data_IF_173115191604
#
_entry.id   IF_173115191604
#
_cell.length_a   1.000
_cell.length_b   1.000
_cell.length_c   1.000
_cell.angle_alpha   90.00
_cell.angle_beta   90.00
_cell.angle_gamma   90.00
#
_symmetry.space_group_name_H-M   'P 1'
#
loop_
_entity.id
_entity.type
_entity.pdbx_description
1 polymer ?
#
# COMPACT_ATOMS: atom_id res chain seq x y z
N UNK A 1 -2.34 -29.29 -12.74
CA UNK A 1 -2.83 -29.91 -11.66
C UNK A 1 -2.90 -28.88 -10.46
N UNK A 2 -2.17 -27.84 -10.23
CA UNK A 2 -2.56 -26.86 -8.92
C UNK A 2 -3.77 -26.10 -8.79
N UNK A 3 -3.89 -25.64 -10.43
CA UNK A 3 -5.48 -24.71 -10.88
C UNK A 3 -6.38 -26.03 -10.55
N UNK A 4 -6.55 -27.29 -10.71
CA UNK A 4 -7.50 -28.29 -10.59
C UNK A 4 -7.86 -28.41 -9.10
N UNK A 5 -6.46 -27.96 -8.38
CA UNK A 5 -6.76 -27.97 -6.52
C UNK A 5 -7.49 -26.78 -6.27
N UNK A 6 -7.17 -26.03 -6.71
CA UNK A 6 -7.81 -24.79 -6.22
C UNK A 6 -9.01 -24.49 -6.69
N UNK A 7 -9.50 -24.79 -8.36
CA UNK A 7 -11.09 -25.27 -8.45
C UNK A 7 -12.02 -26.08 -7.18
N UNK A 8 -10.92 -27.22 -7.05
CA UNK A 8 -11.59 -28.60 -5.94
C UNK A 8 -12.23 -27.31 -4.56
N UNK A 9 -10.29 -26.50 -4.44
CA UNK A 9 -10.96 -25.68 -2.84
C UNK A 9 -11.88 -24.78 -2.86
N UNK A 10 -12.14 -24.33 -3.88
CA UNK A 10 -13.45 -23.02 -4.29
C UNK A 10 -15.13 -24.23 -3.98
N UNK A 11 -14.72 -25.30 -4.76
CA UNK A 11 -16.10 -26.34 -4.49
C UNK A 11 -15.97 -26.44 -2.95
N UNK A 12 -14.67 -26.71 -2.28
CA UNK A 12 -15.28 -26.77 -0.80
C UNK A 12 -15.70 -25.82 0.07
N UNK A 13 -14.92 -24.45 -0.15
CA UNK A 13 -15.75 -23.30 0.21
C UNK A 13 -17.06 -22.96 0.27
N UNK A 14 -17.43 -23.40 -1.62
CA UNK A 14 -18.84 -23.20 -1.63
C UNK A 14 -20.11 -24.35 -0.84
N UNK A 15 -18.87 -24.94 -0.64
CA UNK A 15 -20.01 -25.95 0.48
C UNK A 15 -19.71 -26.03 1.82
N UNK A 16 -19.16 -24.92 2.08
CA UNK A 16 -19.19 -24.19 3.73
C UNK A 16 -17.83 -24.92 4.19
N UNK A 17 -17.04 -25.66 3.73
CA UNK A 17 -16.18 -26.68 4.29
C UNK A 17 -14.71 -26.11 4.50
N UNK A 18 -14.63 -24.81 4.80
CA UNK A 18 -13.72 -23.71 4.73
C UNK A 18 -12.53 -24.18 5.10
N UNK A 19 -12.40 -25.41 6.47
CA UNK A 19 -11.07 -25.86 6.43
C UNK A 19 -10.67 -27.06 5.43
N UNK A 20 -11.80 -27.63 5.08
CA UNK A 20 -11.00 -28.69 3.92
C UNK A 20 -11.09 -27.84 2.50
N UNK A 21 -11.14 -26.78 2.70
CA UNK A 21 -10.81 -25.90 1.39
C UNK A 21 -9.72 -25.03 1.75
N UNK A 22 -9.18 -24.87 2.95
CA UNK A 22 -7.75 -23.63 3.29
C UNK A 22 -7.08 -25.44 3.45
N UNK A 23 -7.01 -26.76 3.82
CA UNK A 23 -5.63 -27.57 3.63
C UNK A 23 -5.73 -28.18 2.08
N UNK A 24 -6.59 -28.04 1.28
CA UNK A 24 -6.80 -28.35 -0.23
C UNK A 24 -5.59 -27.58 -1.07
N UNK A 25 -5.51 -26.16 -0.61
CA UNK A 25 -5.29 -25.49 -1.31
C UNK A 25 -3.59 -24.94 -0.63
N UNK A 26 -3.47 -25.47 0.71
CA UNK A 26 -2.04 -25.61 1.31
C UNK A 26 -1.46 -27.09 0.85
N UNK A 27 -2.12 -27.70 0.37
CA UNK A 27 -1.72 -28.90 -0.59
C UNK A 27 -1.28 -28.69 -1.80
N UNK A 28 -1.99 -27.79 -2.77
CA UNK A 28 -1.34 -26.99 -3.96
C UNK A 28 -0.44 -26.03 -3.97
N UNK A 29 -0.17 -25.42 -2.68
CA UNK A 29 1.38 -24.44 -2.27
C UNK A 29 2.33 -25.24 -2.35
N UNK A 30 2.36 -26.56 -1.25
CA UNK A 30 3.44 -27.67 -1.50
C UNK A 30 4.33 -27.98 -2.84
N UNK A 31 2.78 -28.21 -3.85
CA UNK A 31 3.45 -28.77 -5.03
C UNK A 31 3.97 -27.90 -5.76
N UNK A 32 3.22 -26.58 -5.69
CA UNK A 32 3.58 -25.75 -6.69
C UNK A 32 3.63 -24.19 -6.02
N UNK A 33 4.58 -23.96 -4.99
CA UNK A 33 5.15 -22.97 -4.24
C UNK A 33 4.63 -21.28 -5.50
N UNK A 34 5.22 -21.40 -6.48
CA UNK A 34 5.27 -20.20 -7.29
C UNK A 34 4.09 -19.79 -8.48
N UNK A 35 2.85 -21.11 -8.36
CA UNK A 35 1.89 -21.03 -9.09
C UNK A 35 1.43 -19.71 -8.81
N UNK A 36 0.92 -18.88 -10.43
CA UNK A 36 -0.04 -18.27 -11.12
C UNK A 36 0.69 -16.45 -9.89
N UNK A 37 1.87 -16.01 -9.74
CA UNK A 37 2.26 -14.73 -8.88
C UNK A 37 1.53 -14.23 -7.63
N UNK A 38 1.44 -15.96 -6.76
CA UNK A 38 0.63 -15.60 -5.31
C UNK A 38 -0.93 -15.55 -5.41
N UNK A 39 -1.38 -16.39 -6.38
CA UNK A 39 -2.62 -16.32 -6.34
C UNK A 39 -3.04 -17.34 -5.36
N UNK A 40 -2.18 -18.79 -4.92
CA UNK A 40 -2.22 -19.22 -3.90
C UNK A 40 -2.02 -18.83 -2.60
N UNK A 41 -1.56 -17.95 -2.35
CA UNK A 41 -1.61 -17.13 -1.10
C UNK A 41 -2.63 -16.38 -1.06
N UNK A 42 -3.26 -15.94 -1.83
CA UNK A 42 -4.68 -15.31 -2.02
C UNK A 42 -5.87 -16.01 -1.24
N UNK A 43 -6.08 -17.21 -2.16
CA UNK A 43 -6.64 -18.09 -2.00
C UNK A 43 -6.92 -18.50 -0.09
N UNK A 44 -5.65 -18.91 0.33
CA UNK A 44 -5.22 -19.12 1.78
C UNK A 44 -5.56 -17.79 2.60
N UNK A 45 -5.22 -17.01 1.74
CA UNK A 45 -5.65 -16.25 3.28
C UNK A 45 -7.19 -15.89 3.40
N UNK A 46 -7.85 -15.57 2.46
CA UNK A 46 -9.29 -15.47 1.90
C UNK A 46 -10.13 -16.74 3.04
N UNK A 47 -9.52 -18.01 2.57
CA UNK A 47 -9.91 -19.21 3.62
C UNK A 47 -9.69 -19.20 5.29
N UNK A 48 -8.78 -18.60 5.18
CA UNK A 48 -7.75 -18.18 6.03
C UNK A 48 -8.63 -17.57 7.59
N UNK A 49 -9.11 -16.59 6.63
CA UNK A 49 -10.28 -15.06 7.47
C UNK A 49 -11.78 -16.29 7.56
N UNK A 50 -12.43 -17.02 7.08
CA UNK A 50 -12.94 -17.84 6.97
C UNK A 50 -13.22 -18.60 8.52
N UNK A 51 -11.93 -19.49 8.12
CA UNK A 51 -11.62 -20.23 9.27
C UNK A 51 -11.76 -20.05 10.54
N UNK A 52 -10.78 -18.18 10.38
CA UNK A 52 -10.66 -17.24 11.95
C UNK A 52 -12.33 -17.16 12.33
N UNK A 53 -12.50 -16.57 11.22
CA UNK A 53 -14.19 -16.41 11.93
C UNK A 53 -15.07 -17.45 12.77
N UNK A 54 -15.04 -18.55 12.37
CA UNK A 54 -15.52 -19.87 13.32
C UNK A 54 -15.19 -19.81 14.91
N UNK A 55 -13.88 -19.34 14.72
CA UNK A 55 -12.69 -19.26 16.30
C UNK A 55 -13.93 -17.89 17.31
N UNK A 56 -14.51 -18.72 18.65
CA UNK A 56 -15.15 -18.26 19.66
C UNK A 56 -14.08 -17.59 20.49
N UNK A 57 -14.71 -16.18 20.63
CA UNK A 57 -14.30 -15.66 22.24
C UNK A 57 -14.57 -16.61 23.48
N UNK A 58 -13.74 -17.02 24.09
CA UNK A 58 -13.70 -17.75 24.85
C UNK A 58 -14.78 -16.84 26.53
N UNK A 59 -14.80 -15.48 26.60
CA UNK A 59 -15.15 -14.93 27.62
C UNK A 59 -16.76 -14.89 26.94
N UNK A 60 -16.88 -14.18 25.52
CA UNK A 60 -17.92 -13.75 25.28
C UNK A 60 -19.25 -14.74 24.46
N UNK A 61 -18.12 -15.50 23.76
CA UNK A 61 -18.97 -16.44 22.96
C UNK A 61 -18.96 -15.80 21.76
N UNK A 62 -18.89 -15.03 20.97
CA UNK A 62 -19.01 -14.37 20.02
C UNK A 62 -17.62 -14.79 18.89
N UNK A 63 -17.43 -14.06 17.86
CA UNK A 63 -16.43 -14.35 17.03
C UNK A 63 -15.02 -13.81 17.57
N UNK A 64 -14.27 -14.08 17.58
CA UNK A 64 -12.85 -13.76 18.05
C UNK A 64 -12.12 -12.99 16.87
N UNK A 65 -12.19 -11.58 16.92
CA UNK A 65 -11.70 -10.87 15.77
C UNK A 65 -10.46 -10.49 15.70
N UNK A 66 -9.68 -11.23 17.37
CA UNK A 66 -8.09 -10.76 16.45
C UNK A 66 -7.92 -12.23 16.19
N UNK A 67 -8.66 -13.41 16.14
CA UNK A 67 -8.15 -14.59 15.03
C UNK A 67 -8.53 -14.29 13.89
N UNK A 68 -9.52 -13.56 13.55
CA UNK A 68 -9.92 -13.14 12.15
C UNK A 68 -8.53 -11.84 11.68
N UNK A 69 -8.34 -11.36 12.26
CA UNK A 69 -7.14 -10.49 11.91
C UNK A 69 -5.76 -11.49 11.59
N UNK A 70 -5.71 -12.57 12.12
CA UNK A 70 -4.16 -13.55 12.63
C UNK A 70 -3.74 -12.71 13.54
N UNK A 71 -3.93 -12.37 14.74
CA UNK A 71 -3.33 -11.24 16.01
C UNK A 71 -3.43 -12.54 16.71
N UNK A 72 -2.63 -12.99 17.72
CA UNK A 72 -2.55 -14.00 18.45
C UNK A 72 -2.55 -13.35 20.29
N UNK A 73 -1.93 -11.99 19.95
CA UNK A 73 -2.12 -10.99 21.46
C UNK A 73 -3.28 -10.14 21.63
N UNK A 74 -4.24 -10.75 22.56
CA UNK A 74 -5.48 -9.71 22.74
C UNK A 74 -5.28 -8.49 22.90
N UNK A 75 -4.20 -8.37 23.56
CA UNK A 75 -3.56 -7.06 23.99
C UNK A 75 -3.12 -6.10 23.10
N UNK A 76 -3.27 -6.23 21.50
CA UNK A 76 -2.31 -6.14 20.81
C UNK A 76 -2.71 -4.30 20.74
N UNK A 77 -2.25 -3.50 20.63
CA UNK A 77 -2.27 -1.98 20.08
C UNK A 77 -2.98 -1.84 19.11
N UNK A 78 -3.64 -0.37 19.16
CA UNK A 78 -4.44 0.13 18.04
C UNK A 78 -3.49 -0.31 16.49
N UNK A 79 -2.37 -0.12 17.10
CA UNK A 79 -1.17 0.10 15.85
C UNK A 79 -0.93 -1.17 15.16
N UNK A 80 -0.80 -2.27 15.96
CA UNK A 80 -1.03 -3.71 15.22
C UNK A 80 -2.18 -4.14 15.21
N UNK A 81 -2.83 -3.71 15.12
CA UNK A 81 -4.55 -4.20 14.82
C UNK A 81 -4.25 -3.21 13.47
N UNK A 82 -4.27 -1.94 13.56
CA UNK A 82 -4.20 -1.68 12.04
C UNK A 82 -3.01 -1.99 10.91
N UNK A 83 -1.89 -2.64 10.94
CA UNK A 83 -1.17 -3.18 10.34
C UNK A 83 -1.58 -4.35 9.77
N UNK A 84 -1.90 -5.13 10.80
CA UNK A 84 -2.33 -6.64 11.04
C UNK A 84 -3.43 -6.71 9.85
N UNK A 85 -4.49 -5.66 9.91
CA UNK A 85 -5.63 -5.25 9.00
C UNK A 85 -4.89 -4.95 7.44
N UNK A 86 -3.69 -4.20 7.23
CA UNK A 86 -3.71 -3.73 6.02
C UNK A 86 -3.11 -5.02 5.39
N UNK A 87 -2.44 -5.94 6.16
CA UNK A 87 -1.44 -6.91 5.80
C UNK A 87 -2.57 -7.62 5.02
N UNK A 88 -3.81 -8.19 5.67
CA UNK A 88 -4.64 -8.74 5.21
C UNK A 88 -5.30 -8.51 4.30
N UNK A 89 -5.80 -7.26 3.93
CA UNK A 89 -6.40 -6.13 2.67
C UNK A 89 -5.50 -6.63 1.47
N UNK A 90 -4.34 -6.32 1.57
CA UNK A 90 -3.52 -6.88 0.29
C UNK A 90 -3.72 -8.17 -0.42
N UNK A 91 -3.81 -9.26 0.91
CA UNK A 91 -4.61 -10.74 -0.08
C UNK A 91 -5.80 -10.53 -0.08
N UNK A 92 -6.82 -10.07 0.46
CA UNK A 92 -8.47 -10.32 0.41
C UNK A 92 -9.21 -9.41 -0.34
N UNK A 93 -8.77 -8.13 -1.10
CA UNK A 93 -9.66 -7.62 -1.18
C UNK A 93 -10.13 -7.93 -2.41
N UNK A 94 -11.19 -7.74 -2.94
CA UNK A 94 -12.19 -8.65 -4.15
C UNK A 94 -11.51 -7.77 -5.55
N UNK A 95 -10.98 -6.85 -5.55
CA UNK A 95 -10.34 -6.67 -7.03
C UNK A 95 -9.05 -7.19 -7.21
N UNK A 96 -8.85 -7.85 -6.45
CA UNK A 96 -7.27 -8.49 -6.71
C UNK A 96 -7.40 -9.58 -6.53
N UNK A 97 -8.47 -10.21 -5.61
CA UNK A 97 -8.03 -11.62 -5.71
C UNK A 97 -9.05 -12.77 -6.17
N UNK A 98 -8.62 -13.60 -6.88
CA UNK A 98 -9.49 -14.27 -7.86
C UNK A 98 -10.44 -15.15 -7.38
N UNK A 99 -10.69 -15.08 -5.82
CA UNK A 99 -11.66 -16.45 -5.28
C UNK A 99 -12.92 -15.88 -5.23
N UNK A 100 -13.96 -16.74 -5.33
CA UNK A 100 -15.58 -15.86 -5.14
C UNK A 100 -15.54 -15.81 -3.35
N UNK A 101 -14.62 -16.27 -3.01
CA UNK A 101 -15.17 -15.70 -1.57
C UNK A 101 -14.43 -14.41 -1.40
N UNK A 102 -13.85 -13.64 -1.72
CA UNK A 102 -12.68 -12.49 -1.23
C UNK A 102 -13.71 -11.32 -0.96
N UNK A 103 -14.72 -11.38 -1.38
CA UNK A 103 -15.76 -10.26 -0.95
C UNK A 103 -16.45 -10.02 1.02
N UNK A 104 -16.57 -11.56 1.07
CA UNK A 104 -16.91 -11.58 2.57
C UNK A 104 -15.98 -11.56 3.39
N UNK A 105 -14.98 -12.34 2.86
CA UNK A 105 -13.36 -12.30 3.73
C UNK A 105 -13.19 -10.62 3.91
N UNK A 106 -13.21 -10.05 2.91
CA UNK A 106 -12.84 -8.58 3.25
C UNK A 106 -13.82 -7.86 4.26
N UNK A 107 -15.30 -8.41 3.96
CA UNK A 107 -16.13 -7.56 5.17
C UNK A 107 -15.89 -8.12 6.56
N UNK A 108 -15.47 -9.68 7.05
CA UNK A 108 -15.07 -10.14 8.00
C UNK A 108 -13.99 -9.07 8.39
N UNK A 109 -12.78 -8.80 8.02
CA UNK A 109 -11.47 -8.27 8.14
C UNK A 109 -12.06 -6.56 8.83
N UNK A 110 -12.72 -5.61 8.04
CA UNK A 110 -13.41 -5.00 7.70
C UNK A 110 -14.21 -4.58 9.42
N UNK A 111 -14.70 -5.69 9.61
CA UNK A 111 -15.78 -6.22 10.58
C UNK A 111 -14.85 -5.60 11.68
N UNK A 112 -14.07 -7.02 11.30
CA UNK A 112 -13.15 -7.30 12.64
C UNK A 112 -12.19 -5.64 13.44
N UNK A 113 -11.71 -5.39 12.61
CA UNK A 113 -10.44 -3.57 12.75
C UNK A 113 -11.85 -2.51 13.54
N UNK A 114 -13.37 -2.97 12.92
CA UNK A 114 -14.12 -1.50 13.57
C UNK A 114 -14.41 -2.24 15.02
N UNK A 115 -14.54 -3.50 15.29
CA UNK A 115 -14.93 -4.23 16.46
C UNK A 115 -14.36 -3.78 17.53
N UNK A 116 -12.62 -4.16 17.14
CA UNK A 116 -11.63 -4.31 17.68
C UNK A 116 -11.39 -2.71 18.31
N UNK A 117 -11.39 -1.44 17.27
CA UNK A 117 -11.30 -0.25 17.87
C UNK A 117 -12.03 0.54 18.48
N UNK A 118 -13.06 -0.14 18.51
CA UNK A 118 -14.49 0.72 18.80
C UNK A 118 -14.93 1.60 17.90
N UNK A 119 -14.35 1.61 16.84
CA UNK A 119 -14.95 3.14 16.23
C UNK A 119 -15.86 2.90 14.92
N UNK A 120 -16.60 4.09 15.21
CA UNK A 120 -17.81 3.70 13.60
C UNK A 120 -17.80 4.61 12.88
N UNK A 121 -16.40 5.35 12.60
CA UNK A 121 -15.97 6.16 11.59
C UNK A 121 -15.50 4.97 10.36
N UNK A 122 -15.21 5.70 9.14
CA UNK A 122 -15.00 5.03 8.07
C UNK A 122 -13.57 4.56 7.91
N UNK A 123 -13.20 3.45 7.83
CA UNK A 123 -11.61 2.88 7.49
C UNK A 123 -10.77 3.49 6.93
N UNK A 124 -11.15 3.92 5.90
CA UNK A 124 -10.34 4.94 5.07
C UNK A 124 -9.84 6.36 6.19
N UNK A 125 -10.64 7.06 7.00
CA UNK A 125 -10.70 8.17 8.06
C UNK A 125 -9.61 7.16 9.09
N UNK A 126 -9.57 6.24 9.62
CA UNK A 126 -8.86 5.92 10.55
C UNK A 126 -7.31 5.29 9.89
N UNK A 127 -7.17 4.78 8.66
CA UNK A 127 -5.96 5.13 7.95
C UNK A 127 -5.41 6.10 7.50
N UNK A 128 -5.97 7.31 7.34
CA UNK A 128 -5.31 8.60 7.05
C UNK A 128 -5.30 8.88 8.41
N UNK A 129 -5.28 8.90 9.56
CA UNK A 129 -5.17 9.69 11.05
C UNK A 129 -4.27 8.41 11.42
N UNK A 130 -4.08 7.09 11.26
CA UNK A 130 -2.79 6.40 11.24
C UNK A 130 -1.64 7.14 10.39
N UNK A 131 -1.66 7.33 8.99
CA UNK A 131 -0.74 7.56 8.23
C UNK A 131 -0.28 9.03 9.02
N UNK A 132 -0.89 10.06 9.03
CA UNK A 132 -0.34 11.15 9.65
C UNK A 132 0.68 11.28 11.01
N UNK A 133 -0.78 10.16 12.02
CA UNK A 133 0.42 9.81 13.44
C UNK A 133 1.81 9.56 12.97
N UNK A 134 1.64 8.32 12.42
CA UNK A 134 3.32 7.93 11.60
C UNK A 134 4.34 9.02 10.82
N UNK A 135 3.45 9.69 10.40
CA UNK A 135 4.35 10.56 9.54
C UNK A 135 5.16 12.01 10.56
N UNK A 136 4.06 12.21 11.55
CA UNK A 136 4.51 13.01 12.74
C UNK A 136 5.61 12.76 13.07
N UNK A 137 5.76 11.27 13.19
CA UNK A 137 6.52 10.57 14.22
C UNK A 137 8.24 10.28 12.78
N UNK A 138 8.28 10.87 12.06
CA UNK A 138 9.58 10.80 11.28
C UNK A 138 9.48 9.39 10.34
N UNK A 139 8.14 8.53 10.38
CA UNK A 139 8.37 7.30 9.38
C UNK A 139 7.73 7.24 8.57
N UNK A 140 8.35 7.72 7.88
CA UNK A 140 7.86 8.22 6.46
C UNK A 140 6.96 7.08 5.39
N UNK A 141 7.93 5.95 5.62
CA UNK A 141 7.26 4.74 4.79
C UNK A 141 6.50 4.29 5.47
N UNK A 142 5.89 3.85 6.86
CA UNK A 142 5.11 3.56 7.36
C UNK A 142 4.03 3.80 7.33
N UNK A 143 4.36 6.18 7.12
CA UNK A 143 2.41 7.15 7.06
C UNK A 143 2.46 6.47 5.30
N UNK A 144 3.11 6.63 4.60
CA UNK A 144 3.04 5.82 2.45
C UNK A 144 2.39 4.89 2.90
N UNK A 145 2.54 4.16 3.30
CA UNK A 145 2.35 2.58 3.06
C UNK A 145 0.68 2.24 4.01
N UNK A 146 0.35 3.07 5.04
CA UNK A 146 -1.04 3.18 5.45
C UNK A 146 -1.52 4.14 4.41
N UNK A 147 -0.95 5.45 3.70
CA UNK A 147 -2.43 5.91 3.23
C UNK A 147 -2.53 5.27 1.94
N UNK A 148 -1.47 4.72 1.05
CA UNK A 148 -1.37 3.16 -0.12
C UNK A 148 -3.06 2.32 0.52
N UNK A 149 -3.17 2.12 1.40
CA UNK A 149 -3.78 0.99 1.62
C UNK A 149 -5.21 1.94 1.60
N UNK A 150 -5.42 3.18 2.61
CA UNK A 150 -6.39 3.43 2.14
C UNK A 150 -7.12 4.27 1.03
N UNK A 151 -5.89 4.54 -0.19
CA UNK A 151 -6.19 4.37 -1.57
C UNK A 151 -6.91 2.94 -2.02
N UNK A 152 -6.72 2.23 -1.49
CA UNK A 152 -6.71 0.70 -1.78
C UNK A 152 -8.13 0.23 -1.38
N UNK A 153 -8.82 0.90 -0.46
CA UNK A 153 -10.08 0.75 0.21
C UNK A 153 -11.11 1.43 -0.53
N UNK A 154 -10.93 2.53 -0.51
CA UNK A 154 -11.55 3.73 -1.04
C UNK A 154 -11.20 4.93 -1.95
N UNK A 155 -10.53 4.95 -3.43
CA UNK A 155 -9.68 5.83 -4.35
C UNK A 155 -10.83 6.77 -4.44
N UNK A 156 -11.86 6.65 -4.30
CA UNK A 156 -12.60 8.24 -4.15
C UNK A 156 -12.85 8.47 -3.22
N UNK A 157 -12.60 8.73 -1.79
CA UNK A 157 -12.89 8.69 -0.60
C UNK A 157 -12.51 10.10 -0.64
N UNK A 158 -13.33 11.52 -0.31
CA UNK A 158 -13.17 12.78 0.32
C UNK A 158 -13.11 13.38 -1.35
N UNK A 159 -13.71 12.99 -2.21
CA UNK A 159 -13.56 13.59 -3.74
C UNK A 159 -11.48 13.77 -3.96
N UNK A 160 -11.20 12.20 -3.63
CA UNK A 160 -10.00 12.19 -4.10
C UNK A 160 -9.04 12.53 -3.31
N UNK A 161 -9.20 13.24 -2.01
CA UNK A 161 -8.47 13.94 -0.71
C UNK A 161 -7.33 12.66 -0.47
N UNK A 162 -7.96 11.23 -0.58
CA UNK A 162 -6.59 10.17 -0.69
C UNK A 162 -5.64 10.50 -1.46
N UNK A 163 -5.70 10.11 -2.71
CA UNK A 163 -4.79 10.59 -3.89
C UNK A 163 -3.74 11.71 -3.25
N UNK A 164 -4.28 12.54 -2.68
CA UNK A 164 -3.63 13.80 -2.53
C UNK A 164 -2.58 13.59 -1.26
N UNK A 165 -2.99 12.86 -0.41
CA UNK A 165 -1.86 12.68 1.04
C UNK A 165 -0.85 11.70 0.59
N UNK A 166 -1.82 10.62 -0.17
CA UNK A 166 -0.81 9.40 -0.70
C UNK A 166 0.86 10.14 -1.74
N UNK A 167 0.31 11.07 -2.53
CA UNK A 167 1.31 11.69 -3.11
C UNK A 167 2.24 12.39 -2.12
N UNK A 168 1.92 13.07 -1.47
CA UNK A 168 2.47 14.19 -0.34
C UNK A 168 3.39 12.91 0.15
N UNK A 169 2.43 12.01 1.10
CA UNK A 169 3.46 10.87 1.65
C UNK A 169 4.53 10.08 0.98
N UNK A 170 4.29 9.74 -0.26
CA UNK A 170 5.19 9.22 -1.18
C UNK A 170 6.44 10.04 -1.43
N UNK A 171 6.20 11.34 -1.72
CA UNK A 171 7.52 12.27 -1.99
C UNK A 171 8.48 12.38 -0.74
N UNK A 172 8.04 12.34 0.34
CA UNK A 172 8.66 12.17 1.63
C UNK A 172 9.31 10.48 2.02
N UNK A 173 8.79 9.53 1.48
CA UNK A 173 9.05 8.10 1.96
C UNK A 173 10.09 8.21 0.40
N UNK A 174 9.94 8.96 -0.21
CA UNK A 174 11.39 8.53 -1.60
C UNK A 174 12.59 9.56 -1.40
N UNK A 175 12.48 10.39 0.02
CA UNK A 175 13.92 11.16 0.44
C UNK A 175 14.73 10.26 1.24
N UNK A 176 14.29 8.95 1.75
CA UNK A 176 14.95 8.32 2.21
C UNK A 176 15.68 7.43 1.22
N UNK A 177 15.94 7.32 0.18
CA UNK A 177 16.67 6.85 -0.17
C UNK A 177 17.59 7.80 -1.30
N UNK A 178 19.18 7.50 -0.19
CA UNK A 178 20.21 7.97 -0.43
C UNK A 178 21.30 7.73 -1.03
N UNK A 179 21.99 7.99 -2.01
CA UNK A 179 23.38 7.59 -2.22
C UNK A 179 24.52 7.46 -0.89
N UNK A 180 25.36 7.12 -0.96
CA UNK A 180 26.81 7.29 0.23
C UNK A 180 27.54 8.74 0.49
N UNK A 181 26.50 9.33 -0.21
CA UNK A 181 26.68 10.72 0.19
C UNK A 181 25.95 11.63 0.63
N UNK A 182 24.63 10.85 1.11
CA UNK A 182 23.64 11.48 1.72
C UNK A 182 22.68 12.29 0.77
N UNK A 183 22.86 12.00 -0.68
CA UNK A 183 22.01 12.80 -1.52
C UNK A 183 20.75 12.00 -1.73
N UNK A 184 19.65 12.62 -1.97
CA UNK A 184 18.76 12.11 -2.59
C UNK A 184 18.51 11.89 -4.17
N UNK A 185 17.68 10.54 -4.11
CA UNK A 185 17.24 10.61 -5.67
C UNK A 185 16.48 10.92 -6.07
N UNK A 186 16.66 12.18 -7.10
CA UNK A 186 15.16 13.21 -7.24
C UNK A 186 14.75 12.59 -8.51
N UNK A 187 14.79 11.82 -9.53
CA UNK A 187 13.76 11.17 -10.29
C UNK A 187 13.18 9.96 -9.52
N UNK A 188 13.24 9.68 -8.22
CA UNK A 188 12.42 8.90 -7.27
C UNK A 188 11.75 9.74 -6.51
N UNK A 189 12.17 11.16 -6.44
CA UNK A 189 11.14 12.38 -5.64
C UNK A 189 9.95 11.95 -6.93
N UNK A 190 10.32 12.33 -8.45
CA UNK A 190 9.19 12.84 -8.95
C UNK A 190 8.64 11.69 -9.48
N UNK A 191 9.16 10.19 -9.19
CA UNK A 191 8.59 9.55 -10.09
C UNK A 191 8.93 8.65 -11.59
N UNK A 192 10.17 9.30 -11.74
CA UNK A 192 10.24 9.03 -12.67
C UNK A 192 11.33 7.64 -12.96
N UNK A 193 10.84 6.88 -14.23
CA UNK A 193 11.62 5.39 -14.04
C UNK A 193 13.03 5.50 -14.90
N UNK A 194 13.46 6.55 -15.48
CA UNK A 194 14.12 6.36 -16.58
C UNK A 194 15.36 7.61 -16.29
N UNK A 195 16.51 7.50 -15.87
CA UNK A 195 17.18 8.68 -15.19
C UNK A 195 17.80 9.19 -17.21
N UNK A 196 17.50 8.47 -18.03
CA UNK A 196 17.64 9.69 -19.48
C UNK A 196 16.13 10.14 -20.06
N UNK A 197 15.39 10.35 -19.15
CA UNK A 197 13.80 10.84 -19.58
C UNK A 197 13.87 12.10 -20.11
N UNK A 198 13.84 12.78 -21.36
CA UNK A 198 13.91 14.20 -21.56
C UNK A 198 13.12 14.93 -20.67
N UNK A 199 13.58 16.19 -20.51
CA UNK A 199 13.09 17.66 -19.83
C UNK A 199 11.52 17.55 -19.67
N UNK A 200 10.87 17.68 -20.89
CA UNK A 200 9.45 17.62 -21.72
C UNK A 200 8.74 16.55 -20.44
N UNK A 201 9.36 15.07 -19.64
CA UNK A 201 8.62 14.15 -19.36
C UNK A 201 8.65 14.32 -17.82
N UNK A 202 9.65 15.44 -17.39
CA UNK A 202 10.40 15.38 -16.05
C UNK A 202 9.57 16.42 -15.55
N UNK A 203 9.17 17.75 -16.54
CA UNK A 203 8.32 19.13 -16.16
C UNK A 203 6.84 18.22 -16.41
N UNK A 204 6.49 17.68 -17.08
CA UNK A 204 5.09 16.87 -17.08
C UNK A 204 4.59 16.10 -15.78
N UNK A 205 5.51 15.19 -15.46
CA UNK A 205 5.27 14.21 -14.16
C UNK A 205 5.83 15.75 -12.92
N UNK A 206 6.44 17.01 -12.80
CA UNK A 206 5.86 17.37 -12.04
C UNK A 206 4.97 18.52 -11.71
N UNK A 207 4.58 18.65 -13.02
CA UNK A 207 3.08 19.88 -13.21
C UNK A 207 1.88 18.75 -12.86
N UNK A 208 2.02 17.48 -12.73
CA UNK A 208 0.96 16.20 -12.64
C UNK A 208 0.93 16.37 -11.05
N UNK A 209 2.19 16.05 -10.05
CA UNK A 209 2.55 16.24 -8.87
C UNK A 209 2.15 17.35 -8.42
N UNK A 210 2.40 18.06 -8.74
CA UNK A 210 1.63 19.59 -7.91
C UNK A 210 0.40 19.78 -7.86
N UNK A 211 -0.67 19.42 -9.20
CA UNK A 211 -1.81 19.40 -8.73
C UNK A 211 -2.37 18.31 -7.90
N UNK A 212 -1.48 17.96 -7.35
CA UNK A 212 -2.27 16.58 -6.61
C UNK A 212 -1.58 17.21 -5.09
N UNK A 213 -0.80 17.93 -4.99
CA UNK A 213 0.30 18.21 -3.77
C UNK A 213 0.05 19.95 -3.50
N UNK A 214 -0.16 20.66 -4.27
CA UNK A 214 -0.38 22.07 -4.17
C UNK A 214 -0.77 22.29 -3.15
N UNK A 215 -0.58 23.09 -2.26
CA UNK A 215 -0.88 23.54 -1.03
C UNK A 215 -1.87 24.80 -1.58
N UNK A 216 -3.19 24.53 -1.66
CA UNK A 216 -4.48 25.42 -1.83
C UNK A 216 -4.21 25.85 -0.24
N UNK A 217 -4.45 27.77 -0.64
CA UNK A 217 -4.52 28.20 1.14
C UNK A 217 -5.73 27.68 1.79
N UNK A 218 -7.25 27.04 1.28
CA UNK A 218 -8.42 26.67 1.76
C UNK A 218 -8.68 25.44 2.40
N UNK A 219 -7.57 24.62 2.37
CA UNK A 219 -7.71 22.98 2.21
C UNK A 219 -6.14 22.13 2.24
N UNK A 220 -5.63 22.07 3.62
CA UNK A 220 -4.35 20.97 3.43
C UNK A 220 -4.89 19.89 3.94
N UNK A 221 -5.10 19.17 3.14
CA UNK A 221 -5.15 17.78 3.26
C UNK A 221 -4.75 16.88 3.83
N UNK A 222 -3.26 17.30 3.51
CA UNK A 222 -2.14 16.49 4.22
C UNK A 222 -1.19 17.93 4.91
N UNK A 223 -0.43 17.16 6.59
CA UNK A 223 0.05 17.92 6.85
C UNK A 223 1.74 17.83 6.23
N UNK A 224 1.88 16.74 5.22
CA UNK A 224 3.33 16.56 4.66
C UNK A 224 3.12 17.29 3.07
N UNK A 225 1.85 18.23 2.36
CA UNK A 225 1.39 18.56 1.51
C UNK A 225 2.98 20.13 1.37
N UNK A 226 2.99 20.74 2.28
CA UNK A 226 3.48 22.03 1.51
C UNK A 226 5.43 21.70 1.66
N UNK A 227 5.91 21.03 2.57
CA UNK A 227 7.01 19.98 2.13
C UNK A 227 7.00 19.03 1.03
N UNK A 228 6.43 18.41 0.82
CA UNK A 228 6.35 17.81 -0.44
C UNK A 228 6.73 18.72 -1.57
N UNK A 229 5.75 19.60 -1.62
CA UNK A 229 5.63 20.84 -3.04
C UNK A 229 7.17 21.38 -2.98
N UNK A 230 7.53 21.66 -2.02
CA UNK A 230 8.98 22.17 -1.78
C UNK A 230 10.22 21.07 -2.36
N UNK A 231 10.14 20.01 -1.77
CA UNK A 231 10.89 18.81 -2.54
C UNK A 231 10.93 18.50 -3.71
N UNK A 232 9.48 18.56 -4.33
CA UNK A 232 9.70 17.99 -5.98
C UNK A 232 9.91 19.65 -6.54
N UNK A 233 9.83 20.70 -6.16
CA UNK A 233 10.52 21.82 -6.69
C UNK A 233 11.83 21.89 -6.89
N UNK A 234 12.78 21.25 -5.58
CA UNK A 234 13.89 21.09 -5.75
C UNK A 234 14.73 19.99 -6.63
N UNK A 235 13.35 18.81 -6.80
CA UNK A 235 13.87 17.71 -8.05
C UNK A 235 13.76 18.29 -9.38
N UNK A 236 13.36 18.82 -9.30
CA UNK A 236 12.97 20.10 -10.68
C UNK A 236 13.70 20.58 -11.31
N UNK A 237 14.22 21.51 -10.25
CA UNK A 237 15.79 22.72 -10.54
C UNK A 237 16.89 21.64 -10.47
N UNK A 238 16.76 20.59 -9.94
CA UNK A 238 18.27 19.88 -10.14
C UNK A 238 18.11 19.09 -11.64
N UNK A 239 17.54 18.55 -12.16
CA UNK A 239 17.22 17.40 -13.29
C UNK A 239 16.44 18.57 -14.65
N UNK A 240 15.91 19.37 -14.52
CA UNK A 240 15.94 20.58 -15.64
C UNK A 240 17.21 21.53 -16.20
N UNK A 241 17.89 22.09 -14.93
CA UNK A 241 19.30 21.97 -15.51
C UNK A 241 20.00 21.03 -15.62
N UNK A 242 20.65 21.91 -17.15
CA UNK A 242 21.22 20.67 -17.83
C UNK A 242 23.21 20.52 -16.79
N UNK A 243 23.32 21.74 -16.62
CA UNK A 243 25.01 21.30 -15.86
C UNK A 243 24.37 20.90 -14.32
N UNK A 244 23.54 21.30 -13.95
CA UNK A 244 23.30 20.39 -12.25
C UNK A 244 22.58 19.10 -12.58
N UNK A 245 22.18 18.72 -13.56
CA UNK A 245 21.71 17.00 -14.01
C UNK A 245 23.11 16.51 -14.44
N UNK A 246 23.75 17.52 -15.23
CA UNK A 246 25.45 16.28 -15.76
C UNK A 246 26.11 16.42 -14.45
N UNK A 247 26.26 16.77 -13.04
CA UNK A 247 27.01 16.67 -11.96
C UNK A 247 26.41 15.85 -11.05
N UNK A 248 25.01 15.75 -11.28
CA UNK A 248 24.17 14.85 -10.17
C UNK A 248 24.47 13.55 -10.94
N UNK A 249 24.53 13.24 -12.07
CA UNK A 249 24.78 11.49 -12.80
C UNK A 249 25.68 10.40 -12.06
N UNK A 250 26.98 11.38 -11.92
CA UNK A 250 27.94 11.25 -11.46
C UNK A 250 28.23 10.18 -9.81
N UNK A 251 27.68 11.35 -9.18
CA UNK A 251 27.49 11.55 -7.99
C UNK A 251 26.65 10.08 -7.77
N UNK A 252 25.65 9.76 -8.30
CA UNK A 252 24.79 9.07 -8.27
C UNK A 252 24.79 7.42 -8.89
N UNK A 253 26.31 7.55 -9.78
CA UNK A 253 27.19 6.19 -10.52
C UNK A 253 25.97 6.20 -11.98
N UNK A 254 25.42 7.07 -12.52
CA UNK A 254 24.44 6.97 -13.49
C UNK A 254 25.47 7.41 -14.41
N UNK A 255 25.43 7.48 -16.26
CA UNK A 255 26.16 7.59 -17.38
C UNK A 255 25.31 8.93 -17.41
N UNK A 256 26.66 9.69 -18.43
CA UNK A 256 26.28 10.65 -18.51
C UNK A 256 25.07 10.59 -19.71
N UNK A 257 24.20 11.52 -19.66
CA UNK A 257 23.18 11.28 -21.28
C UNK A 257 24.08 11.31 -22.04
N UNK A 258 22.90 10.52 -23.45
CA UNK A 258 23.91 10.57 -24.24
C UNK A 258 24.14 12.31 -24.54
N UNK A 259 24.92 12.43 -25.58
CA UNK A 259 24.80 13.71 -26.21
C UNK A 259 23.63 13.83 -26.93
N UNK A 260 22.93 14.87 -26.75
CA UNK A 260 21.95 14.76 -28.10
C UNK A 260 23.04 15.43 -29.06
N UNK A 261 22.67 14.88 -30.38
CA UNK A 261 23.67 15.43 -31.88
C UNK A 261 22.60 16.70 -31.63
N UNK A 262 23.43 18.06 -31.71
CA UNK A 262 22.53 19.11 -32.01
C UNK A 262 22.78 18.60 -33.36
N UNK A 263 21.26 19.07 -33.62
CA UNK A 263 20.95 19.18 -35.45
C UNK A 263 20.91 20.69 -35.45
#
# INVERSE_FOLDING_TARGET
MTDIMLGFAEEQFLGKRFGAAYDTAMVAKTLDPFFGNGCIEKHLAVYRVYTSSLCKNSLTGDTDWHCVLGIKDRRASRKEIILSFCENLKLVHPDYNPSSAARGAYELISNALMALLGDSRNVVEILLDSAESEFLQNKFKEAYDAAKIALLVDPSFGNGCVHRCVAAYRVHAATLLKNRYGEINWYNVLGVDYYWEPEEKILSRFCRMGKLICPDDDNDYSVAAKLAYQIISRAVEVLVDSESRAGFHPRWGLKPLPCAKRR
#
